data_IF_362931990054
#
_entry.id   IF_362931990054
#
_cell.length_a   1.000
_cell.length_b   1.000
_cell.length_c   1.000
_cell.angle_alpha   90.00
_cell.angle_beta   90.00
_cell.angle_gamma   90.00
#
_symmetry.space_group_name_H-M   'P 1'
#
loop_
_entity.id
_entity.type
_entity.pdbx_description
1 polymer ?
#
# COMPACT_ATOMS: atom_id res chain seq x y z
N UNK A 1 -12.21 15.29 16.11
CA UNK A 1 -12.70 14.84 15.09
C UNK A 1 -13.56 13.91 14.87
N UNK A 2 -14.89 14.50 14.33
CA UNK A 2 -15.51 12.82 13.88
C UNK A 2 -14.91 12.19 12.33
N UNK A 3 -15.01 10.77 12.44
CA UNK A 3 -15.01 9.67 11.16
C UNK A 3 -15.90 10.08 10.23
N UNK A 4 -15.31 10.44 9.13
CA UNK A 4 -15.93 10.61 7.95
C UNK A 4 -17.37 9.23 7.83
N UNK A 5 -18.15 9.26 7.52
CA UNK A 5 -19.59 8.31 7.10
C UNK A 5 -19.80 8.52 5.96
N UNK A 6 -20.27 9.67 5.61
CA UNK A 6 -20.09 10.29 4.04
C UNK A 6 -19.37 9.97 3.29
N UNK A 7 -19.65 9.90 1.25
CA UNK A 7 -18.54 9.77 0.32
C UNK A 7 -17.68 11.17 0.45
N UNK A 8 -19.02 11.81 0.49
CA UNK A 8 -18.68 13.80 0.07
C UNK A 8 -17.96 14.57 1.56
N UNK A 9 -18.59 13.96 2.31
CA UNK A 9 -17.65 14.41 3.77
C UNK A 9 -16.04 13.64 3.85
N UNK A 10 -16.23 12.42 3.64
CA UNK A 10 -15.00 11.56 3.40
C UNK A 10 -13.65 12.55 1.94
N UNK A 11 -14.41 13.06 0.60
CA UNK A 11 -13.56 13.70 -0.13
C UNK A 11 -13.37 14.95 0.46
N UNK A 12 -14.13 15.53 1.17
CA UNK A 12 -13.90 17.21 1.81
C UNK A 12 -12.58 16.91 2.81
N UNK A 13 -12.75 15.99 3.65
CA UNK A 13 -11.95 15.76 4.76
C UNK A 13 -10.04 15.21 3.82
N UNK A 14 -10.02 14.24 2.84
CA UNK A 14 -8.83 13.78 1.85
C UNK A 14 -8.22 15.10 1.24
N UNK A 15 -9.36 16.57 1.18
CA UNK A 15 -8.71 17.24 -0.05
C UNK A 15 -8.00 18.25 1.17
N UNK A 16 -8.94 18.71 2.14
CA UNK A 16 -8.42 19.64 3.31
C UNK A 16 -7.23 19.45 4.13
N UNK A 17 -7.60 18.20 4.92
CA UNK A 17 -6.69 17.44 5.81
C UNK A 17 -5.92 16.17 5.74
N UNK A 18 -5.98 15.65 5.00
CA UNK A 18 -4.81 14.63 4.04
C UNK A 18 -3.94 15.04 3.15
N UNK A 19 -4.38 15.44 2.09
CA UNK A 19 -3.42 15.52 1.02
C UNK A 19 -2.34 16.30 1.17
N UNK A 20 -2.95 18.01 1.92
CA UNK A 20 -1.81 19.31 2.42
C UNK A 20 -0.64 18.36 3.59
N UNK A 21 -1.23 17.52 4.27
CA UNK A 21 -0.03 17.21 5.65
C UNK A 21 0.68 16.21 4.71
N UNK A 22 0.15 14.77 3.75
CA UNK A 22 0.88 14.02 2.84
C UNK A 22 2.16 14.80 2.34
N UNK A 23 1.90 15.49 1.41
CA UNK A 23 2.68 16.70 1.14
C UNK A 23 3.76 17.17 1.87
N UNK A 24 3.06 17.93 2.55
CA UNK A 24 4.52 18.76 3.63
C UNK A 24 5.37 17.04 3.89
N UNK A 25 5.48 16.05 4.17
CA UNK A 25 6.23 15.33 4.79
C UNK A 25 6.48 14.69 3.40
N UNK A 26 6.10 14.26 2.09
CA UNK A 26 6.73 14.36 1.03
C UNK A 26 7.85 15.02 0.46
N UNK A 27 7.40 16.05 0.84
CA UNK A 27 8.73 17.15 0.19
C UNK A 27 10.13 17.33 1.30
N UNK A 28 9.92 17.21 2.25
CA UNK A 28 10.89 16.62 3.96
C UNK A 28 11.70 15.80 2.97
N UNK A 29 11.12 14.32 2.99
CA UNK A 29 11.91 13.11 2.45
C UNK A 29 12.45 13.27 0.97
N UNK A 30 11.56 14.16 0.14
CA UNK A 30 12.45 14.56 -1.73
C UNK A 30 13.86 15.13 -1.13
N UNK A 31 13.51 15.94 -0.11
CA UNK A 31 14.65 17.00 -0.24
C UNK A 31 16.01 16.31 0.68
N UNK A 32 15.58 15.26 1.62
CA UNK A 32 16.63 14.14 2.42
C UNK A 32 16.71 13.20 0.86
N UNK A 33 16.23 12.45 0.11
CA UNK A 33 16.52 11.83 -1.18
C UNK A 33 17.71 12.99 -1.75
N UNK A 34 17.11 13.77 -2.47
CA UNK A 34 18.04 15.03 -2.98
C UNK A 34 19.55 14.79 -2.87
N UNK A 35 20.06 14.75 -1.31
CA UNK A 35 21.10 14.27 -0.52
C UNK A 35 22.20 12.77 -0.53
N UNK A 36 21.37 12.22 -0.73
CA UNK A 36 21.61 10.75 -0.98
C UNK A 36 23.29 10.78 -1.63
N UNK A 37 24.37 10.31 -1.11
CA UNK A 37 25.37 10.51 -2.02
C UNK A 37 25.52 9.52 -2.99
N UNK A 38 25.38 7.97 -2.57
CA UNK A 38 25.51 6.82 -4.30
C UNK A 38 24.24 7.54 -4.91
N UNK A 39 24.70 7.20 -6.11
CA UNK A 39 23.62 8.20 -7.01
C UNK A 39 22.54 7.56 -7.60
N UNK A 40 22.67 5.48 -7.49
CA UNK A 40 21.72 4.87 -7.57
C UNK A 40 20.54 5.32 -6.61
N UNK A 41 21.11 4.83 -5.72
CA UNK A 41 20.31 4.87 -4.69
C UNK A 41 18.82 6.35 -4.02
N UNK A 42 20.13 7.28 -4.85
CA UNK A 42 19.31 8.69 -4.81
C UNK A 42 18.30 9.09 -6.15
N UNK A 43 18.53 8.39 -7.02
CA UNK A 43 17.75 7.89 -7.93
C UNK A 43 16.53 7.18 -7.84
N UNK A 44 16.74 6.13 -7.12
CA UNK A 44 15.75 5.53 -7.18
C UNK A 44 14.61 6.06 -5.78
N UNK A 45 15.29 6.02 -4.73
CA UNK A 45 14.87 7.29 -3.53
C UNK A 45 13.74 8.36 -4.75
N UNK A 46 13.99 9.39 -5.15
CA UNK A 46 13.55 10.08 -6.10
C UNK A 46 12.44 9.79 -6.84
N UNK A 47 12.89 8.62 -7.69
CA UNK A 47 11.61 8.14 -8.74
C UNK A 47 10.58 7.39 -7.63
N UNK A 48 11.06 6.69 -6.53
CA UNK A 48 9.93 6.77 -5.93
C UNK A 48 9.08 7.19 -5.17
N UNK A 49 9.31 8.59 -4.83
CA UNK A 49 8.73 9.50 -4.25
C UNK A 49 7.93 9.89 -5.92
N UNK A 50 8.41 10.42 -6.66
CA UNK A 50 8.18 10.73 -7.66
C UNK A 50 6.74 10.21 -8.66
N UNK A 51 7.05 8.46 -8.65
CA UNK A 51 5.73 8.41 -9.62
C UNK A 51 4.83 7.29 -8.70
N UNK A 52 5.13 6.64 -7.05
CA UNK A 52 4.21 6.59 -6.12
C UNK A 52 3.59 7.20 -4.87
N UNK A 53 3.94 8.39 -5.04
CA UNK A 53 3.30 9.29 -4.41
C UNK A 53 1.45 8.99 -3.91
N UNK A 54 0.58 8.66 -4.52
CA UNK A 54 -0.48 8.21 -4.12
C UNK A 54 -0.85 7.23 -3.11
N UNK A 55 0.57 6.27 -3.13
CA UNK A 55 0.39 5.54 -2.02
C UNK A 55 0.32 6.16 -0.85
N UNK A 56 1.57 6.86 -0.43
CA UNK A 56 1.01 8.24 0.53
C UNK A 56 -0.03 8.58 0.91
N UNK A 57 -0.88 9.25 -0.20
CA UNK A 57 -2.04 9.98 -0.17
C UNK A 57 -3.28 9.45 0.05
N UNK A 58 -2.92 8.00 -0.75
CA UNK A 58 -4.17 6.98 -0.32
C UNK A 58 -3.94 6.40 1.12
N UNK A 59 -2.54 6.16 1.54
CA UNK A 59 -2.76 4.83 3.07
C UNK A 59 -3.30 6.23 4.06
N UNK A 60 -2.83 7.93 4.20
CA UNK A 60 -3.22 8.73 4.67
C UNK A 60 -3.94 9.14 4.63
N UNK A 61 -5.07 8.54 4.65
CA UNK A 61 -6.95 8.31 4.43
C UNK A 61 -6.77 8.43 5.89
N UNK A 62 -6.42 6.75 6.46
CA UNK A 62 -6.54 6.45 7.74
C UNK A 62 -6.04 6.82 8.90
N UNK A 63 -5.04 8.38 8.52
CA UNK A 63 -4.88 9.49 9.87
C UNK A 63 -6.40 9.90 10.16
N UNK A 64 -8.05 9.76 9.86
CA UNK A 64 -9.02 10.47 9.91
C UNK A 64 -8.97 9.27 10.86
N UNK A 65 -8.99 8.13 10.99
CA UNK A 65 -9.33 7.77 12.29
C UNK A 65 -8.62 8.07 13.60
N UNK A 66 -7.42 8.82 13.42
CA UNK A 66 -7.01 8.81 14.23
C UNK A 66 -7.39 10.53 15.36
N UNK A 67 -8.41 11.21 14.57
CA UNK A 67 -8.89 12.35 15.04
C UNK A 67 -7.65 13.79 15.30
N UNK A 68 -7.53 13.76 16.77
CA UNK A 68 -6.77 14.60 17.16
C UNK A 68 -5.24 14.59 16.69
N UNK A 69 -4.73 13.13 16.37
CA UNK A 69 -3.06 12.69 16.56
C UNK A 69 -3.31 12.29 15.00
N UNK A 70 -3.71 12.68 13.97
CA UNK A 70 -3.76 12.86 12.57
C UNK A 70 -2.43 13.20 11.88
N UNK A 71 -1.90 14.13 12.29
CA UNK A 71 -0.50 14.73 11.81
C UNK A 71 0.17 13.45 12.36
N UNK A 72 0.44 12.89 13.48
CA UNK A 72 1.65 11.74 13.68
C UNK A 72 1.09 10.47 12.60
N UNK A 73 0.04 10.35 13.06
CA UNK A 73 -0.39 8.81 12.11
C UNK A 73 -0.03 9.80 10.70
N UNK A 74 0.04 10.33 10.20
CA UNK A 74 0.01 10.77 8.67
C UNK A 74 1.38 10.73 8.76
N UNK A 75 2.24 11.55 9.37
CA UNK A 75 3.78 11.11 9.93
C UNK A 75 4.49 9.49 9.27
N UNK A 76 3.66 9.07 10.42
CA UNK A 76 3.96 7.17 10.29
C UNK A 76 4.02 6.67 8.61
N UNK A 77 2.87 7.33 8.70
CA UNK A 77 2.04 6.54 6.98
C UNK A 77 2.88 6.82 5.71
N UNK A 78 3.40 8.27 5.38
CA UNK A 78 4.20 8.46 4.90
C UNK A 78 5.55 8.20 5.03
N UNK A 79 6.34 7.84 6.02
CA UNK A 79 7.30 7.72 6.33
C UNK A 79 7.88 5.44 6.07
N UNK A 80 6.45 5.07 6.35
CA UNK A 80 6.45 3.69 6.53
C UNK A 80 6.57 3.40 4.63
N UNK A 81 5.90 4.18 3.97
CA UNK A 81 4.76 3.93 2.36
C UNK A 81 6.21 3.88 1.89
N UNK A 82 7.04 5.10 2.29
CA UNK A 82 8.25 5.73 1.67
C UNK A 82 8.89 4.77 1.69
N UNK A 83 9.40 3.98 2.27
CA UNK A 83 10.18 2.28 2.87
C UNK A 83 9.83 1.63 2.13
N UNK A 84 8.72 1.11 1.47
CA UNK A 84 7.83 0.11 0.93
C UNK A 84 8.01 0.61 -0.46
N UNK A 85 8.18 1.77 -1.21
CA UNK A 85 8.40 1.98 -2.57
C UNK A 85 9.38 2.41 -3.05
N UNK A 86 10.55 2.85 -1.94
CA UNK A 86 11.70 2.77 -2.42
C UNK A 86 12.08 1.77 -2.02
N UNK A 87 12.20 0.20 -1.38
CA UNK A 87 12.82 -0.77 -1.09
C UNK A 87 12.51 -2.14 -2.06
N UNK A 88 10.51 -1.45 -2.70
CA UNK A 88 10.23 -1.96 -3.96
C UNK A 88 11.13 -2.00 -5.59
N UNK A 89 11.13 -0.22 -5.25
CA UNK A 89 12.14 -0.01 -6.62
C UNK A 89 13.64 -0.65 -6.38
N UNK A 90 14.12 -0.54 -5.49
CA UNK A 90 15.39 -1.14 -4.99
C UNK A 90 15.41 -2.56 -5.74
N UNK A 91 14.70 -3.46 -5.50
CA UNK A 91 14.43 -4.88 -5.73
C UNK A 91 14.07 -5.16 -7.16
N UNK A 92 13.29 -4.48 -7.90
CA UNK A 92 12.91 -4.41 -9.29
C UNK A 92 14.08 -3.84 -10.16
N UNK A 93 14.67 -3.23 -9.86
CA UNK A 93 15.86 -2.38 -10.44
C UNK A 93 17.71 -2.95 -9.88
N UNK A 94 17.19 -4.00 -8.78
CA UNK A 94 18.46 -4.96 -8.56
C UNK A 94 19.24 -5.80 -9.61
N UNK A 95 20.12 -5.66 -9.80
CA UNK A 95 20.97 -6.60 -10.45
C UNK A 95 21.82 -7.79 -9.25
N UNK A 96 21.64 -7.66 -7.89
CA UNK A 96 21.99 -8.90 -7.27
C UNK A 96 21.37 -9.87 -7.36
N UNK A 97 20.24 -10.14 -7.50
CA UNK A 97 18.97 -10.89 -7.88
C UNK A 97 18.61 -12.16 -6.29
N UNK A 98 19.53 -11.51 -5.21
CA UNK A 98 20.00 -12.02 -4.54
C UNK A 98 18.79 -11.99 -3.06
N UNK A 99 17.77 -13.43 -2.30
CA UNK A 99 17.24 -13.62 -1.89
C UNK A 99 17.87 -12.40 -0.31
N UNK A 100 18.90 -12.85 -0.29
CA UNK A 100 19.59 -12.64 1.10
C UNK A 100 19.58 -11.02 1.26
N UNK A 101 19.84 -10.70 -0.18
CA UNK A 101 19.86 -8.83 0.02
C UNK A 101 18.80 -8.68 0.00
N UNK A 102 17.66 -8.66 -0.49
CA UNK A 102 16.38 -8.23 -0.35
C UNK A 102 15.65 -8.56 1.41
N UNK A 103 16.01 -9.77 1.55
CA UNK A 103 15.41 -10.25 2.95
C UNK A 103 15.99 -9.18 4.37
N UNK A 104 17.02 -8.53 4.03
CA UNK A 104 18.07 -8.01 4.71
C UNK A 104 17.39 -6.32 4.64
N UNK A 105 16.88 -6.02 3.30
CA UNK A 105 16.57 -4.57 2.91
C UNK A 105 15.49 -4.41 3.76
N UNK A 106 14.31 -5.26 3.31
CA UNK A 106 13.56 -5.76 3.95
C UNK A 106 12.97 -5.64 5.44
N UNK A 107 14.05 -6.00 6.55
CA UNK A 107 14.38 -5.85 7.62
C UNK A 107 13.96 -4.42 8.45
N UNK A 108 14.69 -3.27 7.27
CA UNK A 108 14.06 -1.73 7.30
C UNK A 108 12.18 -2.10 7.45
N UNK A 109 12.00 -2.75 7.10
CA UNK A 109 10.07 -2.23 7.11
C UNK A 109 9.88 -3.35 8.99
N UNK A 110 10.35 -4.63 9.08
CA UNK A 110 9.98 -4.97 10.26
C UNK A 110 10.61 -3.82 11.63
N UNK A 111 11.90 -3.03 11.81
CA UNK A 111 12.53 -2.63 12.38
C UNK A 111 11.75 -1.33 12.43
N UNK A 112 11.34 -0.78 11.37
CA UNK A 112 10.58 0.40 11.18
C UNK A 112 9.06 -0.08 12.45
N UNK A 113 8.09 -0.89 12.49
CA UNK A 113 7.21 -1.34 13.24
C UNK A 113 7.81 -1.79 15.02
N UNK A 114 8.91 -1.85 15.08
CA UNK A 114 9.39 -2.49 16.17
C UNK A 114 10.69 -1.21 17.03
N UNK A 115 9.68 0.09 17.63
CA UNK A 115 10.36 1.03 18.32
C UNK A 115 11.71 1.16 18.69
N UNK A 116 12.26 -0.04 19.81
CA UNK A 116 13.30 -0.95 20.48
C UNK A 116 14.35 -1.34 19.28
N UNK A 117 13.82 -1.59 18.21
CA UNK A 117 14.84 -2.85 17.16
C UNK A 117 16.35 -1.08 17.19
N UNK A 118 17.58 -1.75 16.90
CA UNK A 118 18.64 -0.95 16.39
C UNK A 118 18.48 -1.38 14.92
N UNK A 119 18.72 0.07 14.68
CA UNK A 119 18.85 0.12 12.69
C UNK A 119 20.24 -0.44 12.75
N UNK A 120 20.70 -1.51 11.36
CA UNK A 120 21.57 -2.47 11.04
C UNK A 120 22.01 -1.82 9.63
N UNK A 121 22.89 -2.04 8.90
CA UNK A 121 23.44 -2.13 8.02
C UNK A 121 22.15 -2.17 6.47
N UNK A 122 21.30 -1.73 6.31
CA UNK A 122 19.87 -2.52 5.53
C UNK A 122 20.79 -3.18 4.00
N UNK A 123 21.77 -2.37 3.38
CA UNK A 123 22.74 -2.68 2.21
C UNK A 123 23.99 -3.91 2.32
N UNK A 124 24.01 -4.20 3.39
CA UNK A 124 25.40 -4.61 3.89
C UNK A 124 25.58 -6.36 2.50
N UNK A 125 24.34 -6.65 2.12
CA UNK A 125 24.50 -7.22 1.10
C UNK A 125 24.63 -6.95 -0.50
N UNK A 126 24.79 -5.83 -0.63
CA UNK A 126 25.02 -4.92 -2.25
C UNK A 126 26.00 -3.83 -2.11
N UNK A 127 26.16 -3.66 -3.52
CA UNK A 127 27.26 -2.46 -3.86
C UNK A 127 27.07 -0.97 -3.57
N UNK A 128 25.70 -0.84 -3.35
CA UNK A 128 25.35 0.43 -3.19
C UNK A 128 25.02 0.52 -1.80
N UNK A 129 25.72 1.25 -1.07
CA UNK A 129 25.35 1.23 0.44
C UNK A 129 25.42 2.61 1.12
N UNK A 130 25.65 3.92 0.60
CA UNK A 130 26.40 4.99 1.02
C UNK A 130 24.72 5.81 0.29
N UNK A 131 23.73 6.02 1.41
CA UNK A 131 22.54 6.50 1.21
C UNK A 131 22.16 7.89 2.09
N UNK A 132 23.55 8.28 3.06
CA UNK A 132 23.60 9.41 4.04
C UNK A 132 22.54 9.00 5.02
N UNK A 133 22.13 8.05 5.11
CA UNK A 133 21.44 7.71 6.60
C UNK A 133 20.00 8.07 6.26
N UNK A 134 19.57 7.97 4.93
CA UNK A 134 18.65 8.21 4.35
C UNK A 134 17.13 7.26 4.84
N UNK A 135 17.20 5.94 4.93
CA UNK A 135 16.31 4.84 5.08
C UNK A 135 16.76 4.73 6.48
N UNK A 136 17.59 4.41 7.21
CA UNK A 136 17.42 4.87 8.65
C UNK A 136 16.37 5.51 9.13
N UNK A 137 16.49 6.52 8.87
CA UNK A 137 15.99 7.86 9.42
C UNK A 137 14.23 8.20 8.98
N UNK A 138 14.19 7.41 7.94
CA UNK A 138 11.89 7.14 7.61
C UNK A 138 12.14 5.62 8.62
N UNK A 139 12.88 4.49 8.86
CA UNK A 139 12.86 3.78 10.26
C UNK A 139 12.77 4.36 11.43
N UNK A 140 13.77 4.50 11.86
CA UNK A 140 13.54 6.03 13.09
C UNK A 140 12.26 6.81 12.98
N UNK A 141 11.86 7.49 12.18
CA UNK A 141 10.65 8.14 11.95
C UNK A 141 9.40 7.62 12.48
N UNK A 142 9.23 6.24 11.73
CA UNK A 142 8.09 5.26 12.11
C UNK A 142 8.13 4.56 13.60
N UNK A 143 9.48 4.88 13.90
CA UNK A 143 9.52 3.85 15.74
C UNK A 143 9.31 5.28 16.43
N UNK A 144 9.57 6.31 16.17
CA UNK A 144 9.54 7.44 16.75
C UNK A 144 7.87 7.59 17.39
N UNK A 145 7.23 7.58 16.25
CA UNK A 145 5.87 7.39 16.45
C UNK A 145 4.90 6.89 16.91
N UNK A 146 5.37 5.44 16.65
CA UNK A 146 5.17 3.96 17.26
C UNK A 146 5.43 4.12 19.13
N UNK A 147 6.69 4.39 19.30
CA UNK A 147 6.35 4.92 20.40
C UNK A 147 5.61 5.92 21.46
N UNK A 148 5.11 6.50 21.08
CA UNK A 148 4.33 7.41 21.48
C UNK A 148 2.61 7.55 21.67
N UNK A 149 2.68 5.80 20.54
CA UNK A 149 1.14 5.36 20.45
C UNK A 149 0.80 4.44 22.36
N UNK A 150 -0.28 5.36 22.45
CA UNK A 150 -0.62 4.37 23.92
C UNK A 150 -1.10 3.02 24.17
N UNK A 151 -1.57 2.63 22.78
CA UNK A 151 -1.68 1.10 22.65
C UNK A 151 -0.98 0.50 21.40
N UNK A 152 0.33 0.95 22.07
CA UNK A 152 1.24 0.10 20.58
C UNK A 152 1.16 -1.31 20.95
N UNK A 153 1.39 -1.49 21.97
CA UNK A 153 2.01 -3.07 22.75
C UNK A 153 0.61 -3.93 22.10
N UNK A 154 -0.95 -3.87 22.35
CA UNK A 154 -1.72 -4.02 21.85
C UNK A 154 -1.68 -4.62 20.15
N UNK A 155 -1.49 -3.70 19.06
CA UNK A 155 -1.33 -3.84 17.88
C UNK A 155 0.05 -4.82 17.02
N UNK A 156 1.10 -4.70 17.89
CA UNK A 156 2.68 -5.21 17.66
C UNK A 156 2.41 -6.66 17.17
N UNK A 157 1.49 -7.03 17.76
CA UNK A 157 1.99 -9.02 17.20
C UNK A 157 1.12 -8.80 15.74
N UNK A 158 -0.11 -8.51 15.28
CA UNK A 158 -0.77 -8.12 14.50
C UNK A 158 0.11 -7.29 13.18
N UNK A 159 0.92 -6.58 13.74
CA UNK A 159 1.47 -5.52 12.74
C UNK A 159 3.25 -6.19 11.93
N UNK A 160 3.56 -6.93 12.76
CA UNK A 160 4.26 -8.40 12.70
C UNK A 160 3.99 -9.12 11.49
N UNK A 161 3.03 -9.56 11.83
CA UNK A 161 2.25 -11.14 10.83
C UNK A 161 1.80 -10.32 9.41
N UNK A 162 1.46 -9.02 9.82
CA UNK A 162 1.53 -8.64 8.21
C UNK A 162 2.85 -8.52 7.53
N UNK A 163 3.60 -7.66 8.03
CA UNK A 163 5.01 -6.74 7.65
C UNK A 163 5.92 -8.32 7.37
N UNK A 164 5.92 -9.47 8.07
CA UNK A 164 6.15 -10.84 7.30
C UNK A 164 5.70 -11.22 6.28
N UNK A 165 4.37 -11.25 6.03
CA UNK A 165 3.88 -11.48 5.13
C UNK A 165 3.84 -10.45 3.60
N UNK A 166 4.11 -9.39 3.98
CA UNK A 166 5.02 -8.24 2.86
C UNK A 166 5.98 -8.64 2.59
N UNK A 167 7.12 -8.94 3.52
CA UNK A 167 8.85 -8.64 3.24
C UNK A 167 8.93 -10.22 2.79
N UNK A 168 8.00 -11.32 3.07
CA UNK A 168 8.19 -12.63 2.53
C UNK A 168 7.98 -12.29 0.61
N UNK A 169 6.49 -11.85 0.40
CA UNK A 169 6.24 -11.34 -0.85
C UNK A 169 7.54 -10.95 -1.47
N UNK A 170 7.99 -9.74 -0.93
CA UNK A 170 8.79 -8.57 -1.45
C UNK A 170 10.50 -9.62 -1.63
N UNK A 171 10.64 -10.69 -1.14
CA UNK A 171 11.88 -11.97 -1.10
C UNK A 171 11.32 -12.70 -2.52
N UNK A 172 10.25 -13.37 -2.48
CA UNK A 172 9.90 -14.29 -3.55
C UNK A 172 9.72 -13.61 -4.75
N UNK A 173 9.13 -12.29 -4.72
CA UNK A 173 8.33 -11.68 -6.05
C UNK A 173 10.01 -11.34 -6.77
N UNK A 174 11.16 -10.80 -6.38
CA UNK A 174 12.42 -10.35 -7.10
C UNK A 174 13.58 -11.28 -7.43
N UNK A 175 13.60 -12.49 -7.09
CA UNK A 175 14.41 -13.10 -7.34
C UNK A 175 14.11 -13.67 -8.67
N UNK A 176 15.57 -14.44 -9.18
CA UNK A 176 15.23 -14.75 -10.81
C UNK A 176 14.12 -15.26 -11.55
N UNK A 177 13.58 -15.05 -12.19
CA UNK A 177 12.35 -15.04 -12.92
C UNK A 177 12.16 -16.52 -12.79
N UNK A 178 12.90 -17.35 -13.53
CA UNK A 178 12.53 -19.19 -13.15
C UNK A 178 12.21 -19.50 -11.68
N UNK A 179 12.83 -18.95 -11.00
CA UNK A 179 12.72 -19.02 -9.19
C UNK A 179 11.40 -18.33 -8.32
N UNK A 180 10.59 -17.61 -9.37
CA UNK A 180 9.87 -16.73 -8.50
C UNK A 180 8.39 -17.63 -8.12
N UNK A 181 7.73 -18.00 -9.43
CA UNK A 181 6.21 -19.01 -9.16
C UNK A 181 6.79 -20.24 -8.14
N UNK A 182 7.50 -20.98 -8.60
CA UNK A 182 7.69 -21.92 -7.89
C UNK A 182 7.58 -21.76 -6.79
N UNK A 183 8.48 -20.65 -5.62
CA UNK A 183 8.69 -19.96 -4.43
C UNK A 183 7.77 -19.65 -3.96
N UNK A 184 6.51 -18.81 -4.97
CA UNK A 184 5.33 -18.77 -4.09
C UNK A 184 4.26 -19.63 -4.49
N UNK A 185 4.04 -20.41 -4.93
CA UNK A 185 3.50 -21.58 -4.67
C UNK A 185 3.81 -22.19 -3.52
N UNK A 186 5.18 -22.78 -3.47
CA UNK A 186 5.44 -23.56 -2.24
C UNK A 186 5.35 -22.68 -0.79
N UNK A 187 5.37 -21.51 -0.83
CA UNK A 187 5.21 -20.55 0.51
C UNK A 187 3.10 -20.58 0.17
N UNK A 188 2.26 -20.40 -0.50
CA UNK A 188 1.44 -20.82 -0.80
C UNK A 188 0.36 -21.73 0.23
N UNK A 189 1.54 -23.16 -0.50
CA UNK A 189 1.07 -24.08 0.11
C UNK A 189 1.34 -24.33 1.44
N UNK A 190 2.09 -23.69 2.50
CA UNK A 190 2.52 -23.57 3.48
C UNK A 190 1.16 -22.72 4.36
N UNK A 191 0.96 -22.11 3.76
CA UNK A 191 -0.46 -21.64 4.71
C UNK A 191 -2.03 -21.75 4.02
N UNK A 192 -2.45 -22.74 3.09
CA UNK A 192 -2.93 -22.61 2.39
C UNK A 192 -4.20 -23.53 3.33
N UNK A 193 -4.48 -24.16 4.46
CA UNK A 193 -5.15 -24.43 5.41
C UNK A 193 -5.54 -23.50 6.58
N UNK A 194 -4.72 -22.55 6.75
CA UNK A 194 -4.74 -21.53 7.24
C UNK A 194 -5.74 -20.17 6.67
N UNK A 195 -6.16 -19.76 5.77
CA UNK A 195 -6.68 -18.76 4.56
C UNK A 195 -7.86 -19.33 3.95
N UNK A 196 -8.46 -18.78 3.79
CA UNK A 196 -9.71 -18.92 2.83
C UNK A 196 -9.76 -19.28 1.56
N UNK A 197 -10.27 -20.16 0.75
CA UNK A 197 -10.31 -20.82 -0.52
C UNK A 197 -9.62 -19.56 -1.58
N UNK A 198 -8.55 -19.82 -1.97
CA UNK A 198 -7.80 -18.86 -3.06
C UNK A 198 -6.61 -19.35 -3.76
N UNK A 199 -6.28 -18.76 -4.86
CA UNK A 199 -4.90 -19.04 -5.73
C UNK A 199 -3.98 -18.72 -5.51
N UNK A 200 -2.28 -19.17 -5.31
CA UNK A 200 -1.02 -18.32 -5.17
C UNK A 200 -1.36 -17.36 -5.27
N UNK A 201 -1.72 -16.67 -6.53
CA UNK A 201 -1.24 -15.48 -6.79
C UNK A 201 -2.65 -14.34 -6.15
N UNK A 202 -3.95 -15.13 -5.94
CA UNK A 202 -4.82 -14.17 -4.91
C UNK A 202 -4.14 -14.04 -3.59
N UNK A 203 -3.40 -15.19 -2.86
CA UNK A 203 -2.82 -15.09 -1.74
C UNK A 203 -1.71 -14.31 -1.92
N UNK A 204 -0.57 -14.27 -2.65
CA UNK A 204 0.28 -12.95 -3.23
C UNK A 204 0.09 -11.58 -3.18
N UNK A 205 -1.46 -11.27 -3.98
CA UNK A 205 -1.76 -10.24 -3.93
C UNK A 205 -2.01 -9.66 -2.90
N UNK A 206 -2.80 -10.47 -1.79
CA UNK A 206 -3.57 -10.39 -0.39
C UNK A 206 -2.35 -9.93 0.48
N UNK A 207 -1.02 -10.43 0.81
CA UNK A 207 0.43 -10.09 1.36
C UNK A 207 1.38 -8.65 0.83
N UNK A 208 1.21 -8.37 -0.11
CA UNK A 208 1.48 -7.18 -0.70
C UNK A 208 0.86 -5.96 -0.26
N UNK A 209 -0.17 -5.42 0.52
CA UNK A 209 -0.50 -4.18 0.82
C UNK A 209 -0.18 -4.06 1.98
N UNK A 210 -0.09 -2.76 2.16
CA UNK A 210 0.30 -2.13 3.67
C UNK A 210 -0.78 -1.28 4.54
N UNK A 211 -2.29 -1.43 4.14
CA UNK A 211 -3.50 -1.32 3.91
C UNK A 211 -3.99 -1.53 6.11
N UNK A 212 -4.04 -2.53 5.95
CA UNK A 212 -3.52 -3.47 7.18
C UNK A 212 -2.97 -2.76 8.37
N UNK A 213 -1.56 -2.28 8.85
CA UNK A 213 -1.07 -1.73 8.88
C UNK A 213 -1.37 -0.53 9.18
N UNK A 214 -1.31 0.60 8.26
CA UNK A 214 -2.17 1.42 8.81
C UNK A 214 -2.97 1.87 9.42
N UNK A 215 -3.98 1.33 9.14
CA UNK A 215 -5.54 0.81 10.12
C UNK A 215 -5.17 0.67 11.91
N UNK A 216 -4.34 -0.09 11.67
CA UNK A 216 -3.94 -0.61 13.02
C UNK A 216 -3.09 0.36 13.50
N UNK A 217 -2.27 1.24 13.20
CA UNK A 217 -1.46 2.23 13.37
C UNK A 217 -2.24 3.19 14.14
N UNK A 218 -3.60 3.62 13.17
CA UNK A 218 -4.79 4.14 13.22
C UNK A 218 -5.44 4.26 14.75
N UNK A 219 -5.77 3.00 14.62
CA UNK A 219 -6.54 2.72 16.12
C UNK A 219 -5.60 2.60 16.88
N UNK A 220 -4.42 2.24 17.32
CA UNK A 220 -3.38 2.67 18.50
C UNK A 220 -3.14 3.91 18.84
N UNK A 221 -3.53 4.66 17.99
CA UNK A 221 -3.30 6.52 18.88
C UNK A 221 -4.39 6.21 20.18
N UNK A 222 -5.97 5.57 20.05
CA UNK A 222 -6.84 5.29 21.21
C UNK A 222 -5.86 4.63 22.34
N UNK A 223 -6.36 5.39 23.78
CA UNK A 223 -6.11 4.25 24.53
C UNK A 223 -7.27 2.96 24.75
N UNK A 224 -8.04 2.78 24.44
CA UNK A 224 -8.91 1.87 24.21
C UNK A 224 -9.09 0.76 23.08
N UNK A 225 -7.56 1.25 22.84
CA UNK A 225 -7.83 0.17 21.54
C UNK A 225 -7.19 -1.32 22.36
N UNK A 226 -8.41 -2.50 22.12
CA UNK A 226 -8.26 -3.59 22.24
C UNK A 226 -7.53 -4.03 21.22
N UNK A 227 -6.82 -6.00 22.55
CA UNK A 227 -6.51 -6.94 21.26
C UNK A 227 -7.08 -7.11 20.43
N UNK A 228 -8.50 -7.36 20.89
CA UNK A 228 -9.64 -7.96 19.89
C UNK A 228 -9.64 -7.18 18.86
N UNK A 229 -9.67 -5.97 19.36
CA UNK A 229 -9.76 -5.27 18.17
C UNK A 229 -8.49 -4.97 16.80
N UNK A 230 -7.44 -5.27 17.70
CA UNK A 230 -6.24 -5.37 16.96
C UNK A 230 -6.07 -6.66 15.76
N UNK A 231 -7.01 -7.82 16.69
CA UNK A 231 -7.23 -8.84 15.59
C UNK A 231 -8.05 -9.13 15.00
N UNK A 232 -9.39 -8.17 14.95
CA UNK A 232 -10.69 -8.28 14.23
C UNK A 232 -10.21 -7.05 12.67
N UNK A 233 -9.13 -6.03 12.86
CA UNK A 233 -8.67 -4.97 11.87
C UNK A 233 -8.09 -6.13 11.19
N UNK A 234 -6.90 -6.97 11.76
CA UNK A 234 -6.04 -7.53 10.88
C UNK A 234 -7.00 -8.70 10.28
N UNK A 235 -7.82 -9.13 10.38
CA UNK A 235 -8.88 -10.65 10.25
C UNK A 235 -9.75 -9.43 8.99
N UNK A 236 -10.06 -8.39 9.61
CA UNK A 236 -11.13 -7.64 8.37
C UNK A 236 -10.04 -7.41 6.98
N UNK A 237 -8.70 -6.54 7.26
CA UNK A 237 -8.13 -6.37 6.05
C UNK A 237 -7.31 -7.02 4.95
N UNK A 238 -6.86 -8.05 6.12
CA UNK A 238 -6.55 -9.80 5.10
C UNK A 238 -7.09 -10.76 5.50
N UNK A 239 -7.28 -11.88 4.26
CA UNK A 239 -6.71 -11.55 3.06
C UNK A 239 -7.56 -10.24 1.91
N UNK A 240 -8.73 -9.98 2.39
CA UNK A 240 -9.65 -9.55 1.53
C UNK A 240 -9.38 -7.95 0.84
N UNK A 241 -9.51 -6.79 2.00
CA UNK A 241 -8.98 -5.44 1.70
C UNK A 241 -8.05 -5.06 0.73
N UNK A 242 -6.82 -5.85 1.48
CA UNK A 242 -5.56 -6.67 0.85
C UNK A 242 -5.39 -6.90 -0.47
N UNK A 243 -5.57 -7.97 -0.77
CA UNK A 243 -6.12 -8.66 -1.97
C UNK A 243 -7.26 -8.02 -3.07
N UNK A 244 -8.03 -6.73 -3.08
CA UNK A 244 -8.60 -6.42 -3.75
C UNK A 244 -7.48 -4.79 -4.06
N UNK A 245 -6.58 -4.31 -3.21
CA UNK A 245 -6.00 -3.87 -3.40
C UNK A 245 -4.82 -3.45 -4.39
N UNK A 246 -4.92 -4.74 -4.20
CA UNK A 246 -3.06 -5.03 -4.89
C UNK A 246 -3.43 -5.86 -6.21
N UNK A 247 -4.53 -6.70 -6.04
CA UNK A 247 -5.20 -7.17 -7.26
C UNK A 247 -5.60 -6.01 -7.98
N UNK A 248 -6.03 -4.82 -7.75
CA UNK A 248 -6.58 -3.89 -8.85
C UNK A 248 -4.89 -2.79 -9.24
N UNK A 249 -3.92 -2.73 -8.50
CA UNK A 249 -2.60 -2.25 -8.84
C UNK A 249 -2.28 -2.97 -9.97
N UNK A 250 -1.54 -4.73 -9.87
CA UNK A 250 -1.29 -5.11 -10.55
C UNK A 250 -2.17 -5.37 -11.98
N UNK A 251 -3.77 -5.45 -11.67
CA UNK A 251 -4.39 -4.91 -12.85
C UNK A 251 -4.31 -3.93 -13.82
N UNK A 252 -4.20 -2.58 -13.54
CA UNK A 252 -3.75 -1.89 -14.32
C UNK A 252 -2.41 -1.77 -14.90
N UNK A 253 -1.15 -2.25 -14.57
CA UNK A 253 0.19 -2.49 -14.77
C UNK A 253 0.20 -3.36 -15.70
N UNK A 254 -0.75 -4.17 -16.30
CA UNK A 254 -0.52 -5.71 -17.20
C UNK A 254 0.25 -5.06 -17.74
N UNK A 255 0.26 -4.15 -18.72
CA UNK A 255 1.07 -3.65 -20.10
C UNK A 255 2.90 -3.08 -19.87
N UNK A 256 2.88 -2.27 -18.49
CA UNK A 256 4.18 -1.72 -17.78
C UNK A 256 4.49 -3.10 -17.60
N UNK A 257 4.05 -3.94 -16.73
CA UNK A 257 4.71 -5.52 -16.42
C UNK A 257 5.37 -5.99 -17.29
N UNK A 258 4.45 -6.02 -18.15
CA UNK A 258 4.90 -6.70 -19.45
C UNK A 258 6.20 -6.83 -20.13
N UNK A 259 6.20 -5.05 -20.79
CA UNK A 259 7.96 -4.42 -20.66
C UNK A 259 8.53 -4.63 -20.02
N UNK A 260 8.54 -4.78 -18.85
CA UNK A 260 9.38 -4.57 -17.42
C UNK A 260 9.82 -5.86 -17.80
N UNK A 261 9.35 -7.39 -17.73
CA UNK A 261 9.58 -8.59 -17.54
C UNK A 261 9.24 -8.61 -16.12
N UNK A 262 8.28 -7.63 -15.60
CA UNK A 262 8.08 -8.14 -14.17
C UNK A 262 7.02 -9.03 -13.97
N UNK A 263 6.85 -9.76 -12.79
CA UNK A 263 5.84 -10.77 -12.38
C UNK A 263 4.38 -9.66 -12.10
N UNK A 264 3.59 -10.29 -13.16
CA UNK A 264 2.02 -10.01 -13.10
C UNK A 264 1.48 -10.93 -12.36
N UNK A 265 0.24 -10.39 -11.22
CA UNK A 265 -0.51 -11.86 -10.59
C UNK A 265 -1.62 -12.21 -11.30
N UNK A 266 -1.98 -11.11 -12.00
CA UNK A 266 -3.35 -10.83 -13.15
C UNK A 266 -3.01 -11.90 -14.02
N UNK A 267 -1.76 -11.85 -14.66
CA UNK A 267 -1.88 -12.67 -15.90
C UNK A 267 -1.78 -13.75 -15.36
N UNK A 268 -2.07 -14.46 -14.49
CA UNK A 268 -2.34 -15.99 -13.90
C UNK A 268 -3.54 -16.25 -14.28
N UNK A 269 -4.87 -15.33 -14.38
CA UNK A 269 -6.26 -15.66 -14.80
C UNK A 269 -6.12 -16.29 -15.84
N UNK A 270 -6.84 -17.19 -16.18
CA UNK A 270 -7.40 -17.41 -17.66
C UNK A 270 -7.88 -16.25 -18.71
N UNK A 271 -8.53 -15.54 -18.15
CA UNK A 271 -9.25 -14.12 -18.77
C UNK A 271 -9.90 -13.54 -17.87
N UNK A 272 -10.29 -12.04 -18.95
CA UNK A 272 -10.60 -10.91 -17.80
C UNK A 272 -12.32 -11.33 -17.14
N UNK A 273 -12.57 -12.64 -18.05
CA UNK A 273 -14.24 -12.55 -17.44
C UNK A 273 -14.03 -13.29 -15.68
N UNK A 274 -12.72 -13.99 -15.81
CA UNK A 274 -12.51 -14.90 -14.44
C UNK A 274 -11.86 -13.33 -13.30
N UNK A 275 -11.02 -12.63 -14.28
CA UNK A 275 -10.53 -11.53 -13.52
C UNK A 275 -11.40 -10.88 -12.44
N UNK A 276 -13.04 -10.42 -14.00
CA UNK A 276 -14.31 -9.64 -13.35
C UNK A 276 -15.07 -10.31 -12.11
N UNK A 277 -14.68 -11.54 -12.21
CA UNK A 277 -15.48 -12.55 -11.36
C UNK A 277 -15.13 -12.54 -9.63
N UNK A 278 -13.65 -12.44 -9.69
CA UNK A 278 -13.04 -12.50 -8.47
C UNK A 278 -12.97 -11.54 -7.91
N UNK A 279 -13.10 -9.93 -8.82
CA UNK A 279 -13.05 -8.51 -8.13
C UNK A 279 -14.09 -8.87 -7.32
N UNK A 280 -15.02 -9.14 -7.99
CA UNK A 280 -16.67 -8.67 -7.30
C UNK A 280 -16.28 -9.86 -6.22
N UNK A 281 -16.06 -10.71 -6.21
CA UNK A 281 -15.87 -11.90 -4.87
C UNK A 281 -15.04 -10.85 -4.12
N UNK A 282 -13.60 -10.27 -4.10
CA UNK A 282 -13.37 -10.06 -3.15
C UNK A 282 -13.41 -9.06 -2.63
N UNK A 283 -14.37 -8.13 -3.71
CA UNK A 283 -14.86 -6.95 -2.42
C UNK A 283 -16.10 -7.33 -2.13
N UNK A 284 -16.76 -8.43 -2.48
CA UNK A 284 -17.84 -8.64 -1.74
C UNK A 284 -17.49 -9.40 -0.40
N UNK A 285 -16.13 -9.90 -0.16
CA UNK A 285 -15.75 -10.60 1.25
C UNK A 285 -15.27 -9.45 1.49
N UNK A 286 -14.23 -8.17 1.31
CA UNK A 286 -13.78 -6.84 1.76
C UNK A 286 -14.93 -6.55 2.59
N UNK A 287 -15.94 -6.11 2.07
CA UNK A 287 -17.57 -5.84 2.68
C UNK A 287 -17.52 -6.03 3.78
N UNK A 288 -17.99 -7.36 3.38
CA UNK A 288 -18.24 -8.56 4.65
C UNK A 288 -17.18 -8.09 5.80
N UNK A 289 -16.03 -8.37 5.82
CA UNK A 289 -15.00 -8.40 6.57
C UNK A 289 -15.20 -6.90 7.63
N UNK A 290 -14.98 -5.56 6.46
CA UNK A 290 -14.78 -4.50 6.98
C UNK A 290 -16.54 -4.27 7.91
N UNK A 291 -17.45 -5.02 8.07
CA UNK A 291 -18.43 -4.41 8.37
C UNK A 291 -18.76 -4.55 9.61
N UNK A 292 -17.86 -5.52 10.61
CA UNK A 292 -17.47 -6.03 12.00
C UNK A 292 -17.20 -4.49 12.53
N UNK A 293 -16.46 -4.40 11.57
CA UNK A 293 -15.30 -2.93 12.29
C UNK A 293 -16.06 -1.57 12.79
N UNK A 294 -15.26 -1.07 14.10
CA UNK A 294 -16.22 0.16 13.89
C UNK A 294 -15.89 0.85 13.15
N UNK A 295 -16.32 2.25 13.20
CA UNK A 295 -16.30 3.15 11.54
C UNK A 295 -16.40 2.14 10.33
N UNK A 296 -17.41 1.50 10.20
CA UNK A 296 -17.55 0.38 9.39
C UNK A 296 -18.07 1.04 7.74
N UNK A 297 -18.67 2.35 7.83
CA UNK A 297 -19.01 3.48 6.98
C UNK A 297 -17.47 3.99 6.41
N UNK A 298 -16.47 4.40 7.10
CA UNK A 298 -15.47 4.52 6.52
C UNK A 298 -14.92 3.44 5.91
N UNK A 299 -14.35 2.33 6.36
CA UNK A 299 -13.68 1.32 5.51
C UNK A 299 -14.41 1.12 4.23
N UNK A 300 -15.74 0.54 4.59
CA UNK A 300 -16.44 0.38 3.24
C UNK A 300 -16.50 1.70 2.48
N UNK A 301 -16.18 3.35 2.78
CA UNK A 301 -15.80 3.92 0.88
C UNK A 301 -14.21 3.56 0.89
N UNK A 302 -13.24 3.33 2.16
CA UNK A 302 -12.29 2.98 1.02
C UNK A 302 -12.07 1.66 0.47
N UNK A 303 -13.11 0.38 0.67
CA UNK A 303 -12.98 -0.52 -0.61
C UNK A 303 -13.50 0.33 -1.78
N UNK A 304 -14.57 1.32 -1.75
CA UNK A 304 -14.81 2.04 -3.33
C UNK A 304 -14.07 3.01 -3.77
N UNK A 305 -13.09 3.77 -2.80
CA UNK A 305 -11.94 4.79 -3.06
C UNK A 305 -10.72 4.02 -3.65
N UNK A 306 -10.75 3.11 -3.57
CA UNK A 306 -9.65 2.06 -4.47
C UNK A 306 -9.77 1.42 -5.77
N UNK A 307 -11.42 1.27 -6.05
CA UNK A 307 -12.10 1.37 -7.16
C UNK A 307 -11.81 2.31 -8.15
N UNK A 308 -12.10 3.28 -7.30
CA UNK A 308 -12.00 5.15 -7.84
C UNK A 308 -10.84 5.30 -8.27
N UNK A 309 -9.94 5.37 -7.40
CA UNK A 309 -8.24 5.55 -7.84
C UNK A 309 -8.05 4.70 -9.11
N UNK A 310 -7.83 3.53 -8.47
CA UNK A 310 -7.41 2.59 -9.76
C UNK A 310 -8.01 2.43 -11.09
N UNK A 311 -9.24 2.50 -11.35
CA UNK A 311 -10.14 2.36 -12.23
C UNK A 311 -9.89 3.81 -13.48
N UNK A 312 -9.69 4.58 -11.92
CA UNK A 312 -9.69 6.32 -13.45
C UNK A 312 -8.19 6.53 -13.62
N UNK A 313 -7.22 5.69 -13.60
CA UNK A 313 -5.97 5.50 -13.76
C UNK A 313 -5.89 5.51 -15.52
N UNK A 314 -5.14 6.24 -16.15
CA UNK A 314 -4.80 6.25 -17.76
C UNK A 314 -4.50 4.94 -18.21
N UNK A 315 -3.50 4.57 -17.96
CA UNK A 315 -3.27 2.78 -18.27
C UNK A 315 -4.76 2.30 -18.53
N UNK A 316 -5.36 2.51 -17.98
CA UNK A 316 -6.86 1.57 -17.88
C UNK A 316 -7.34 1.80 -19.43
N UNK A 317 -7.25 3.07 -19.79
CA UNK A 317 -8.12 3.94 -20.98
C UNK A 317 -6.82 3.81 -22.06
N UNK A 318 -5.67 3.19 -22.11
CA UNK A 318 -5.36 2.93 -23.28
C UNK A 318 -4.96 1.64 -23.97
N UNK A 319 -5.33 0.32 -22.54
CA UNK A 319 -5.80 -0.79 -22.83
C UNK A 319 -7.04 -1.25 -23.29
N UNK A 320 -7.17 -2.28 -24.54
CA UNK A 320 -8.68 -1.81 -24.88
C UNK A 320 -9.22 -2.70 -23.98
N UNK A 321 -8.61 -4.18 -23.80
CA UNK A 321 -9.09 -5.40 -22.97
C UNK A 321 -9.31 -5.10 -21.48
N UNK A 322 -8.57 -4.33 -20.72
CA UNK A 322 -8.48 -3.87 -19.57
C UNK A 322 -9.63 -3.37 -19.33
N UNK A 323 -10.22 -1.93 -20.33
CA UNK A 323 -10.84 -1.09 -20.41
C UNK A 323 -12.15 -1.56 -20.42
N UNK A 324 -12.53 -2.90 -21.06
CA UNK A 324 -14.01 -4.18 -20.90
C UNK A 324 -13.99 -4.80 -19.75
N UNK A 325 -13.06 -5.10 -18.84
CA UNK A 325 -12.67 -5.70 -17.55
C UNK A 325 -13.16 -4.53 -17.03
N UNK A 326 -12.36 -3.71 -16.38
CA UNK A 326 -12.92 -2.41 -15.64
C UNK A 326 -14.28 -1.95 -15.73
N UNK A 327 -15.02 -1.82 -16.78
CA UNK A 327 -16.38 -1.61 -16.87
C UNK A 327 -16.76 -2.67 -16.47
N UNK A 328 -16.65 -3.95 -16.58
CA UNK A 328 -17.53 -4.86 -15.80
C UNK A 328 -17.52 -5.47 -14.37
N UNK A 329 -16.00 -4.60 -13.96
CA UNK A 329 -15.38 -4.62 -12.49
C UNK A 329 -16.45 -3.79 -12.14
N UNK A 330 -16.32 -2.28 -12.21
CA UNK A 330 -17.25 -0.99 -12.06
C UNK A 330 -18.53 -1.46 -11.96
N UNK A 331 -19.23 -2.22 -13.08
CA UNK A 331 -20.98 -2.68 -12.88
C UNK A 331 -21.11 -3.27 -11.49
N UNK A 332 -20.30 -4.19 -11.07
CA UNK A 332 -20.28 -5.47 -10.24
C UNK A 332 -20.33 -4.76 -8.55
N UNK A 333 -20.05 -3.70 -8.73
CA UNK A 333 -19.66 -2.28 -7.32
C UNK A 333 -20.48 -1.77 -7.38
N UNK A 334 -22.04 -1.17 -7.68
CA UNK A 334 -22.82 -0.54 -7.67
C UNK A 334 -22.35 1.27 -7.93
N UNK A 335 -23.51 2.20 -7.04
CA UNK A 335 -22.95 3.40 -7.54
C UNK A 335 -22.58 4.42 -6.79
N UNK A 336 -21.96 4.00 -5.52
CA UNK A 336 -20.87 4.66 -4.69
C UNK A 336 -19.42 4.72 -5.35
N UNK A 337 -19.00 3.51 -6.04
CA UNK A 337 -17.99 3.26 -6.78
C UNK A 337 -17.52 4.31 -7.77
N UNK A 338 -18.66 4.75 -8.58
CA UNK A 338 -18.95 5.38 -9.85
C UNK A 338 -18.89 7.37 -8.64
N UNK A 339 -19.43 7.43 -7.69
CA UNK A 339 -18.80 8.43 -7.23
C UNK A 339 -17.20 8.79 -7.01
N UNK A 340 -16.69 8.30 -6.63
CA UNK A 340 -15.20 7.86 -6.37
C UNK A 340 -14.44 8.44 -7.60
N UNK A 341 -15.07 7.74 -8.60
CA UNK A 341 -14.07 7.34 -9.81
C UNK A 341 -14.72 8.97 -10.37
N UNK A 342 -16.15 9.89 -10.84
CA UNK A 342 -16.28 10.22 -11.24
C UNK A 342 -15.48 11.74 -10.34
N UNK A 343 -15.70 11.57 -8.64
CA UNK A 343 -14.77 12.83 -8.19
C UNK A 343 -13.07 12.93 -8.71
N UNK A 344 -12.60 11.72 -8.73
CA UNK A 344 -11.30 11.51 -9.11
C UNK A 344 -11.02 12.51 -10.40
N UNK A 345 -11.93 11.81 -11.40
CA UNK A 345 -11.83 12.48 -12.76
C UNK A 345 -11.82 13.94 -12.93
N UNK A 346 -12.78 14.77 -12.00
CA UNK A 346 -13.36 15.75 -11.58
C UNK A 346 -11.69 16.43 -11.39
N UNK A 347 -11.70 16.17 -10.10
CA UNK A 347 -10.49 16.76 -9.50
C UNK A 347 -8.93 16.61 -10.38
N UNK A 348 -8.68 15.53 -10.74
CA UNK A 348 -7.70 15.68 -11.89
C UNK A 348 -7.75 16.45 -12.67
N UNK A 349 -8.94 16.83 -13.16
CA UNK A 349 -9.19 18.22 -14.31
C UNK A 349 -8.89 19.40 -13.50
N UNK A 350 -9.20 19.54 -12.45
CA UNK A 350 -9.31 21.01 -11.75
C UNK A 350 -7.96 21.18 -11.36
N UNK A 351 -7.07 20.16 -10.90
CA UNK A 351 -5.35 20.01 -10.68
C UNK A 351 -4.61 20.49 -12.07
N UNK A 352 -5.27 19.66 -13.03
CA UNK A 352 -4.39 20.25 -14.60
C UNK A 352 -4.60 21.41 -14.64
N UNK A 353 -5.92 22.17 -13.79
CA UNK A 353 -6.21 23.43 -14.66
C UNK A 353 -5.55 24.76 -13.99
N UNK A 354 -5.46 23.98 -12.48
CA UNK A 354 -4.39 24.88 -11.32
C UNK A 354 -3.34 24.94 -11.81
N UNK A 355 -2.91 23.94 -12.70
CA UNK A 355 -1.35 24.16 -13.10
C UNK A 355 -1.01 25.22 -14.20
N UNK A 356 -2.12 24.79 -15.32
CA UNK A 356 -2.20 25.71 -16.23
C UNK A 356 -1.95 27.08 -16.10
N UNK A 357 -3.00 27.86 -15.08
CA UNK A 357 -3.32 28.99 -13.99
C UNK A 357 -2.25 29.78 -13.65
N UNK A 358 -1.45 28.58 -13.30
CA UNK A 358 0.40 29.50 -12.43
C UNK A 358 1.27 29.37 -13.66
N UNK A 359 0.95 29.40 -14.71
CA UNK A 359 2.11 28.95 -16.22
C UNK A 359 1.27 30.21 -16.51
N UNK A 360 0.70 31.38 -17.02
CA UNK A 360 -0.15 32.52 -17.45
C UNK A 360 0.81 33.62 -16.83
#
# INVERSE_FOLDING_TARGET
>A
MQVPSSSAMLMLRIYYDVIPRVHKHLKFWKKKAERIPNPELRKQALLSIKTKAFHCEGGSIYGLLAKQEIEQIICFIVAYQTISDYLDNLCDRSTSLDPKDFRTLHQACLDALTPSAKCINYYQFRQEQDDGGYLMELVKTCQNVLRQLPSYHVIAPSLYHLADYYCDLQVHKHVQANERVPRLEAWFERHRDQIPQMKWYEFSASTGSTLGIFCLVAYASDPDCSEELATKVKTSYFPWVQGLHILLDYFIDQEEDRIGGDLNFCAYYNNGQEISERFAYFLKQADQAVSRLPHKHFHRMINRALLGVYLADEKVNEQKNIKKTAKKILRSCGGSSLFFLWNIMIMARIRYRKILVQVV
#
